data_IF_880088794993
#
_entry.id   IF_880088794993
#
_cell.length_a   1.000
_cell.length_b   1.000
_cell.length_c   1.000
_cell.angle_alpha   90.00
_cell.angle_beta   90.00
_cell.angle_gamma   90.00
#
_symmetry.space_group_name_H-M   'P 1'
#
loop_
_entity.id
_entity.type
_entity.pdbx_description
1 polymer ?
#
# COMPACT_ATOMS: atom_id res chain seq x y z
N UNK A 1 30.50 -26.99 36.23
CA UNK A 1 29.43 -26.57 35.42
C UNK A 1 28.49 -25.96 36.40
N UNK A 2 28.04 -24.94 35.68
CA UNK A 2 27.14 -24.48 36.76
C UNK A 2 25.33 -24.61 36.19
N UNK A 3 24.44 -25.49 37.44
CA UNK A 3 23.32 -25.96 36.97
C UNK A 3 22.54 -24.69 36.54
N UNK A 4 21.66 -25.15 35.58
CA UNK A 4 20.45 -24.45 35.22
C UNK A 4 20.17 -22.91 36.25
N UNK A 5 19.54 -23.95 37.43
CA UNK A 5 19.02 -23.53 38.39
C UNK A 5 19.56 -21.78 38.79
N UNK A 6 21.10 -22.06 39.13
CA UNK A 6 21.96 -21.24 39.39
C UNK A 6 21.73 -20.28 38.15
N UNK A 7 22.06 -20.32 36.88
CA UNK A 7 22.17 -19.48 35.56
C UNK A 7 20.66 -18.61 36.03
N UNK A 8 19.63 -19.11 36.20
CA UNK A 8 18.35 -18.18 36.78
C UNK A 8 18.33 -17.42 37.47
N UNK A 9 18.90 -17.74 39.16
CA UNK A 9 19.30 -17.11 40.00
C UNK A 9 20.50 -15.70 39.44
N UNK A 10 21.42 -16.51 39.13
CA UNK A 10 22.10 -15.13 38.57
C UNK A 10 21.27 -13.87 37.72
N UNK A 11 20.79 -14.76 36.77
CA UNK A 11 19.99 -13.50 36.10
C UNK A 11 19.01 -12.95 36.70
N UNK A 12 18.21 -13.49 37.94
CA UNK A 12 17.26 -12.75 38.00
C UNK A 12 18.21 -11.27 39.22
N UNK A 13 19.34 -11.82 39.75
CA UNK A 13 19.86 -10.82 40.39
C UNK A 13 20.63 -9.45 39.70
N UNK A 14 21.04 -9.83 38.11
CA UNK A 14 21.71 -8.83 37.03
C UNK A 14 20.24 -8.05 36.86
N UNK A 15 19.28 -8.65 36.29
CA UNK A 15 18.26 -8.04 35.65
C UNK A 15 17.29 -6.63 36.86
N UNK A 16 16.95 -7.09 38.55
CA UNK A 16 17.33 -6.60 39.27
C UNK A 16 18.04 -5.30 39.65
N UNK A 17 19.11 -5.55 39.37
CA UNK A 17 20.09 -4.84 39.70
C UNK A 17 20.26 -3.98 38.74
N UNK A 18 20.16 -3.98 37.28
CA UNK A 18 19.79 -2.95 36.45
C UNK A 18 18.33 -2.16 36.18
N UNK A 19 17.44 -2.97 36.78
CA UNK A 19 16.40 -2.02 36.98
C UNK A 19 16.29 -1.21 37.72
N UNK A 20 17.34 -1.55 39.42
CA UNK A 20 17.22 -0.55 40.31
C UNK A 20 18.08 0.54 40.27
N UNK A 21 19.53 0.48 38.75
CA UNK A 21 20.30 1.47 38.47
C UNK A 21 19.66 1.94 37.68
N UNK A 22 18.34 1.98 36.90
CA UNK A 22 17.69 2.97 35.96
C UNK A 22 16.86 3.43 36.35
N UNK A 23 16.35 3.21 37.55
CA UNK A 23 15.45 4.04 38.31
C UNK A 23 15.55 4.96 39.41
N UNK A 24 17.06 4.65 40.00
CA UNK A 24 17.73 5.83 40.71
C UNK A 24 18.15 6.82 39.13
N UNK A 25 18.23 6.85 38.60
CA UNK A 25 18.81 7.88 37.02
C UNK A 25 17.75 8.54 36.53
N UNK A 26 16.11 8.39 37.10
CA UNK A 26 14.93 9.20 36.93
C UNK A 26 14.64 10.43 37.99
N UNK A 27 15.27 11.51 37.35
CA UNK A 27 14.71 12.94 38.24
C UNK A 27 13.78 13.37 37.69
N UNK A 28 12.74 13.91 38.60
CA UNK A 28 11.10 14.43 37.73
C UNK A 28 11.94 15.93 37.72
N UNK A 29 10.57 16.36 36.86
CA UNK A 29 10.91 17.78 36.45
C UNK A 29 9.77 18.39 37.06
N UNK A 30 9.75 19.63 38.20
CA UNK A 30 8.65 19.94 38.10
C UNK A 30 7.80 21.16 37.46
N UNK A 31 6.70 20.47 37.28
CA UNK A 31 5.40 21.49 36.57
C UNK A 31 5.37 22.91 37.41
N UNK A 32 5.24 24.03 36.92
CA UNK A 32 4.60 25.04 37.39
C UNK A 32 3.21 25.49 36.95
N UNK A 33 2.71 25.26 37.94
CA UNK A 33 0.95 25.34 37.69
C UNK A 33 1.16 27.41 38.42
N UNK A 34 0.59 28.19 37.77
CA UNK A 34 -0.35 29.23 37.95
C UNK A 34 -1.52 29.04 38.99
N UNK A 35 -2.03 29.61 40.04
CA UNK A 35 -3.34 30.19 40.37
C UNK A 35 -3.62 31.39 40.60
N UNK A 36 -4.45 32.37 39.41
CA UNK A 36 -4.73 33.42 39.68
C UNK A 36 -5.46 33.71 40.90
N UNK A 37 -5.65 35.05 41.35
CA UNK A 37 -6.84 35.94 41.95
C UNK A 37 -5.97 37.25 42.55
N UNK A 38 -6.99 38.42 42.73
CA UNK A 38 -7.31 39.30 42.60
C UNK A 38 -7.14 40.25 43.95
N UNK A 39 -6.82 41.72 43.76
CA UNK A 39 -6.96 42.44 44.36
C UNK A 39 -5.30 42.57 45.08
N UNK A 40 -5.10 44.13 46.07
CA UNK A 40 -5.64 45.23 46.29
C UNK A 40 -5.13 46.81 45.52
N UNK A 41 -5.31 47.47 45.67
CA UNK A 41 -5.82 49.18 44.98
C UNK A 41 -4.37 49.83 46.08
N UNK A 42 -3.47 50.64 45.92
CA UNK A 42 -2.83 51.88 46.24
C UNK A 42 -2.06 52.72 45.37
N UNK A 43 -2.64 53.48 44.43
CA UNK A 43 -1.27 54.99 44.17
C UNK A 43 -1.11 55.78 45.00
N UNK A 44 -0.60 56.89 44.76
CA UNK A 44 0.30 57.84 43.70
C UNK A 44 1.75 58.23 43.85
N UNK A 45 1.82 59.44 42.72
CA UNK A 45 3.12 59.94 43.01
C UNK A 45 4.21 59.56 42.75
N UNK A 46 5.35 59.90 42.08
CA UNK A 46 5.62 61.44 41.73
C UNK A 46 7.07 61.55 40.98
N UNK A 47 8.11 62.19 39.30
CA UNK A 47 6.77 62.80 38.25
C UNK A 47 7.62 63.34 37.38
N UNK A 48 7.60 64.27 36.49
CA UNK A 48 8.29 64.98 35.66
C UNK A 48 9.40 64.35 34.53
N UNK A 49 9.97 64.31 33.35
CA UNK A 49 9.26 65.47 32.54
C UNK A 49 10.35 65.35 31.33
N UNK A 50 9.64 65.57 29.85
CA UNK A 50 10.02 66.11 28.90
C UNK A 50 8.80 66.27 27.44
N UNK A 51 8.82 67.23 26.93
CA UNK A 51 7.80 67.52 26.08
C UNK A 51 8.55 68.04 24.82
N UNK A 52 7.88 67.44 23.68
CA UNK A 52 8.05 68.21 22.22
C UNK A 52 7.23 67.07 21.24
N UNK A 53 5.95 67.31 21.09
CA UNK A 53 5.10 68.05 20.07
C UNK A 53 5.25 67.47 18.46
N UNK A 54 4.71 66.84 18.07
CA UNK A 54 4.30 66.06 16.79
C UNK A 54 2.39 66.37 16.52
N UNK A 55 2.42 66.52 15.10
CA UNK A 55 1.37 67.46 14.81
C UNK A 55 -0.33 66.32 14.95
N UNK A 56 -1.15 66.62 15.01
CA UNK A 56 -2.54 66.18 14.51
C UNK A 56 -2.71 65.52 13.19
N UNK A 57 -3.63 64.06 13.16
CA UNK A 57 -4.57 64.23 12.13
C UNK A 57 -5.54 62.85 12.33
N UNK A 58 -6.62 63.31 12.71
CA UNK A 58 -7.84 62.24 13.12
C UNK A 58 -8.15 62.13 12.01
N UNK A 59 -8.81 60.36 11.70
CA UNK A 59 -9.18 59.74 10.92
C UNK A 59 -9.85 58.54 11.41
N UNK A 60 -11.34 58.17 11.07
CA UNK A 60 -11.96 57.49 12.16
C UNK A 60 -11.52 56.11 12.07
N UNK A 61 -12.05 54.96 13.05
CA UNK A 61 -11.92 54.17 13.33
C UNK A 61 -13.00 53.14 12.28
N UNK A 62 -13.09 52.73 11.23
CA UNK A 62 -13.27 51.70 10.49
C UNK A 62 -13.11 50.38 11.41
N UNK A 63 -14.80 50.07 11.57
CA UNK A 63 -15.73 49.07 11.93
C UNK A 63 -15.25 47.70 10.97
N UNK A 64 -14.85 46.51 11.43
CA UNK A 64 -14.13 45.31 11.05
C UNK A 64 -15.90 45.00 10.70
N UNK A 65 -16.23 44.81 9.42
CA UNK A 65 -17.66 43.37 9.66
C UNK A 65 -17.71 41.91 10.56
N UNK A 66 -18.31 42.22 11.62
CA UNK A 66 -18.57 41.01 12.17
C UNK A 66 -19.16 39.70 10.99
N UNK A 67 -18.02 39.06 10.82
CA UNK A 67 -18.25 37.61 10.06
C UNK A 67 -19.42 36.77 10.78
N UNK A 68 -20.68 36.82 9.84
CA UNK A 68 -21.63 35.80 10.22
C UNK A 68 -21.03 34.47 9.96
N UNK A 69 -21.35 33.65 11.21
CA UNK A 69 -20.89 32.34 10.97
C UNK A 69 -21.37 31.23 10.35
N UNK A 70 -20.84 30.97 9.55
CA UNK A 70 -21.04 29.78 8.44
C UNK A 70 -22.05 28.93 8.89
N UNK A 71 -23.30 28.20 8.44
CA UNK A 71 -23.49 27.33 8.83
C UNK A 71 -23.23 25.79 8.90
N UNK A 72 -22.88 25.16 10.09
CA UNK A 72 -22.73 23.97 9.95
C UNK A 72 -22.44 23.34 9.24
N UNK A 73 -22.04 22.85 8.01
CA UNK A 73 -22.31 21.54 7.29
C UNK A 73 -23.10 20.73 7.94
N UNK A 74 -24.30 20.03 8.05
CA UNK A 74 -24.82 18.83 8.23
C UNK A 74 -23.62 17.64 7.64
N UNK A 75 -23.26 16.54 8.50
CA UNK A 75 -22.44 15.50 7.88
C UNK A 75 -22.81 15.15 6.89
N UNK A 76 -21.94 14.44 5.85
CA UNK A 76 -22.93 14.36 4.68
C UNK A 76 -22.81 12.43 5.15
N UNK A 77 -24.26 11.65 4.47
CA UNK A 77 -24.61 10.60 5.22
C UNK A 77 -23.37 9.05 4.80
N UNK A 78 -23.10 8.61 5.83
CA UNK A 78 -22.25 7.58 5.56
C UNK A 78 -22.54 6.89 4.19
N UNK A 79 -21.42 6.38 3.53
CA UNK A 79 -21.42 5.96 2.21
C UNK A 79 -22.15 4.38 2.16
N UNK A 80 -23.15 3.84 1.70
CA UNK A 80 -23.77 2.89 1.28
C UNK A 80 -23.34 1.21 0.70
N UNK A 81 -21.88 2.29 -0.15
CA UNK A 81 -21.47 1.22 -1.03
C UNK A 81 -20.18 1.14 -0.34
N UNK A 82 -19.45 -0.73 -0.76
CA UNK A 82 -18.61 -1.22 -1.01
C UNK A 82 -17.03 0.08 -0.88
N UNK A 83 -17.40 0.16 -2.45
CA UNK A 83 -16.62 1.03 -2.41
C UNK A 83 -16.41 2.84 -2.26
N UNK A 84 -17.80 3.11 -1.52
CA UNK A 84 -18.11 4.60 -0.69
C UNK A 84 -17.44 4.12 0.54
N UNK A 85 -17.59 3.48 1.39
CA UNK A 85 -16.88 2.82 2.89
C UNK A 85 -15.46 3.36 2.45
N UNK A 86 -15.21 1.97 1.78
CA UNK A 86 -13.26 2.46 1.43
C UNK A 86 -12.79 3.57 1.40
N UNK A 87 -13.01 4.49 0.53
CA UNK A 87 -13.22 5.75 0.48
C UNK A 87 -13.37 6.79 1.44
N UNK A 88 -13.71 6.10 1.97
CA UNK A 88 -14.24 7.29 3.73
C UNK A 88 -12.91 6.79 4.78
N UNK A 89 -12.65 5.47 4.50
CA UNK A 89 -12.46 4.54 5.97
C UNK A 89 -10.44 5.02 5.33
N UNK A 90 -10.11 4.70 4.18
CA UNK A 90 -8.75 4.84 3.55
C UNK A 90 -8.63 5.74 2.82
N UNK A 91 -8.64 6.84 2.90
CA UNK A 91 -8.52 8.56 1.99
C UNK A 91 -7.31 8.44 1.26
N UNK A 92 -7.38 8.40 0.31
CA UNK A 92 -6.17 8.57 -1.14
C UNK A 92 -5.58 9.88 -1.08
N UNK A 93 -4.42 10.06 -0.55
CA UNK A 93 -3.69 11.58 -0.33
C UNK A 93 -2.09 10.95 -1.68
N UNK A 94 -2.68 11.64 -2.49
CA UNK A 94 -1.92 11.57 -3.73
C UNK A 94 -0.62 12.31 -3.13
N UNK A 95 -0.85 13.03 -2.48
CA UNK A 95 0.79 14.16 -2.22
C UNK A 95 1.97 13.56 -1.13
N UNK A 96 0.99 12.46 -0.20
CA UNK A 96 1.71 11.86 0.46
C UNK A 96 3.38 10.99 -0.16
N UNK A 97 4.11 10.77 0.84
CA UNK A 97 5.22 9.61 0.10
C UNK A 97 4.80 8.38 -0.27
N UNK A 98 5.57 7.59 -0.80
CA UNK A 98 4.96 6.05 -0.82
C UNK A 98 5.83 5.69 0.74
N UNK A 99 4.88 4.98 1.61
CA UNK A 99 5.39 4.13 2.94
C UNK A 99 6.81 2.98 2.32
N UNK A 100 7.40 3.75 3.21
CA UNK A 100 8.48 2.35 3.24
C UNK A 100 8.18 1.15 3.63
N UNK A 101 7.47 0.64 3.13
CA UNK A 101 7.30 -0.97 3.87
C UNK A 101 7.25 -1.58 2.73
N UNK A 102 7.88 -3.00 2.83
CA UNK A 102 7.69 -4.43 1.73
C UNK A 102 7.36 -5.59 2.62
N UNK A 103 5.92 -6.18 1.82
CA UNK A 103 5.54 -6.84 1.94
C UNK A 103 5.52 -8.27 1.36
N UNK A 104 5.71 -9.76 1.77
CA UNK A 104 5.66 -10.65 1.23
C UNK A 104 4.42 -11.73 1.93
N UNK A 105 4.25 -12.32 1.20
CA UNK A 105 2.94 -13.54 1.85
C UNK A 105 3.97 -15.46 1.96
N UNK A 106 3.97 -15.68 2.56
CA UNK A 106 4.35 -17.33 2.21
C UNK A 106 3.99 -17.90 3.87
N UNK A 107 3.88 -19.14 3.80
CA UNK A 107 3.93 -20.47 4.63
C UNK A 107 4.83 -20.32 6.31
N UNK A 108 5.52 -19.55 6.31
CA UNK A 108 6.62 -19.87 7.12
C UNK A 108 7.44 -17.72 7.20
N UNK A 109 7.63 -17.57 8.11
CA UNK A 109 8.64 -16.75 8.49
C UNK A 109 9.97 -16.69 8.31
N UNK A 110 10.76 -16.09 8.36
CA UNK A 110 12.04 -15.84 7.89
C UNK A 110 12.67 -16.52 9.11
N UNK A 111 11.97 -16.19 10.43
CA UNK A 111 12.56 -16.82 11.64
C UNK A 111 12.16 -18.02 11.60
N UNK A 112 11.23 -18.72 11.28
CA UNK A 112 10.87 -20.37 10.90
C UNK A 112 11.77 -21.07 10.12
N UNK A 113 12.02 -22.71 11.19
CA UNK A 113 12.66 -23.53 10.97
C UNK A 113 12.22 -24.06 9.81
N UNK A 114 10.96 -24.16 9.11
CA UNK A 114 10.68 -24.89 8.10
C UNK A 114 10.22 -23.74 7.26
N UNK A 115 11.07 -22.72 7.25
CA UNK A 115 11.00 -21.57 6.21
C UNK A 115 11.90 -22.37 4.80
N UNK A 116 11.69 -22.32 3.30
CA UNK A 116 12.41 -23.31 2.45
C UNK A 116 13.84 -22.07 2.24
N UNK A 117 14.94 -22.79 2.72
CA UNK A 117 16.14 -22.47 2.06
C UNK A 117 16.49 -21.85 0.98
N UNK A 118 15.91 -22.40 -0.22
CA UNK A 118 15.68 -21.44 -1.42
C UNK A 118 15.66 -20.08 -1.44
N UNK A 119 14.44 -20.03 -0.63
CA UNK A 119 13.63 -18.51 -0.77
C UNK A 119 14.54 -17.28 -0.29
N UNK A 120 15.66 -17.98 0.82
CA UNK A 120 16.44 -16.67 1.36
C UNK A 120 17.12 -15.80 0.93
N UNK A 121 17.71 -16.10 -0.54
CA UNK A 121 18.37 -15.37 -1.48
C UNK A 121 17.51 -14.41 -1.87
N UNK A 122 16.40 -14.69 -2.25
CA UNK A 122 15.53 -13.65 -3.29
C UNK A 122 14.22 -12.90 -1.55
N UNK A 123 14.21 -13.80 -0.78
CA UNK A 123 13.76 -12.71 0.43
C UNK A 123 14.58 -11.46 1.02
N UNK A 124 16.25 -12.06 0.78
CA UNK A 124 17.09 -11.23 1.52
C UNK A 124 17.09 -10.03 0.44
N UNK A 125 17.11 -9.95 -0.48
CA UNK A 125 17.34 -9.04 -1.57
C UNK A 125 16.61 -7.85 -1.56
N UNK A 126 15.44 -7.98 -1.26
CA UNK A 126 13.97 -6.75 -0.73
C UNK A 126 14.88 -6.09 0.09
N UNK A 127 15.51 -6.73 1.33
CA UNK A 127 16.44 -6.03 2.75
C UNK A 127 17.29 -5.47 2.23
N UNK A 128 18.08 -6.15 1.43
CA UNK A 128 19.51 -5.37 1.00
C UNK A 128 19.45 -4.85 0.02
N UNK A 129 18.63 -4.33 -0.92
CA UNK A 129 18.34 -2.91 -2.01
C UNK A 129 17.55 -2.26 -1.18
N UNK A 130 17.06 -2.27 0.04
CA UNK A 130 15.38 -1.20 0.22
C UNK A 130 16.57 -0.94 1.71
N UNK A 131 17.51 -0.53 1.89
CA UNK A 131 18.39 -0.07 3.48
C UNK A 131 17.18 1.29 4.11
N UNK A 132 16.62 0.86 5.35
CA UNK A 132 15.63 2.15 6.28
C UNK A 132 14.15 1.53 5.22
N UNK A 133 13.33 0.21 4.43
CA UNK A 133 12.36 -0.03 4.54
C UNK A 133 12.15 -1.04 5.54
N UNK A 134 11.05 -1.20 6.43
CA UNK A 134 10.48 -2.35 7.03
C UNK A 134 10.42 -3.61 6.09
N UNK A 135 10.82 -4.28 6.00
CA UNK A 135 10.68 -5.53 5.65
C UNK A 135 9.59 -6.84 5.68
N UNK A 136 8.15 -7.19 5.43
CA UNK A 136 7.95 -8.16 6.69
C UNK A 136 7.03 -9.35 5.76
N UNK A 137 7.47 -10.85 5.50
CA UNK A 137 7.73 -11.81 5.34
C UNK A 137 5.90 -11.82 6.29
N UNK A 138 4.79 -12.00 5.99
CA UNK A 138 3.45 -12.37 6.61
C UNK A 138 2.93 -13.80 6.18
N UNK A 139 2.83 -14.49 7.17
CA UNK A 139 2.82 -16.20 7.61
C UNK A 139 0.82 -16.21 7.40
N UNK A 140 0.87 -17.15 6.27
CA UNK A 140 -0.73 -17.88 6.14
C UNK A 140 -1.32 -17.74 7.27
N UNK A 141 -1.25 -17.86 9.07
CA UNK A 141 -2.07 -17.71 10.39
C UNK A 141 -1.89 -16.27 10.38
N UNK A 142 -0.95 -15.68 10.57
CA UNK A 142 -0.86 -14.07 11.01
C UNK A 142 -1.74 -12.99 9.92
N UNK A 143 -1.41 -13.45 8.93
CA UNK A 143 -2.46 -12.99 7.65
C UNK A 143 -3.67 -12.42 7.77
N UNK A 144 -4.72 -13.37 8.74
CA UNK A 144 -6.24 -13.36 8.69
C UNK A 144 -6.27 -12.48 10.10
N UNK A 145 -5.26 -12.66 11.02
CA UNK A 145 -5.28 -11.52 12.43
C UNK A 145 -5.18 -10.16 11.77
N UNK A 146 -4.20 -9.48 10.39
CA UNK A 146 -3.50 -8.98 10.29
C UNK A 146 -4.89 -8.32 9.40
N UNK A 147 -5.19 -8.77 8.57
CA UNK A 147 -6.54 -8.60 7.76
C UNK A 147 -7.84 -7.91 8.64
N UNK A 148 -8.34 -9.01 9.60
CA UNK A 148 -9.19 -8.97 10.94
C UNK A 148 -9.11 -7.54 11.47
N UNK A 149 -7.42 -6.71 11.90
CA UNK A 149 -7.52 -5.96 12.80
C UNK A 149 -7.49 -4.61 11.60
N UNK A 150 -7.17 -4.16 10.14
CA UNK A 150 -6.99 -3.26 9.86
C UNK A 150 -8.30 -3.36 8.83
N UNK A 151 -9.30 -4.18 8.68
CA UNK A 151 -10.36 -4.23 7.87
C UNK A 151 -12.07 -4.75 9.19
N UNK A 152 -11.74 -4.14 10.40
CA UNK A 152 -12.62 -4.31 11.27
C UNK A 152 -14.22 -3.82 10.86
N UNK A 153 -14.49 -2.80 10.62
CA UNK A 153 -15.48 -2.11 9.80
C UNK A 153 -15.96 -2.38 8.67
N UNK A 154 -14.91 -3.49 8.17
CA UNK A 154 -15.76 -4.26 7.36
C UNK A 154 -15.89 -5.42 7.38
N UNK A 155 -16.72 -6.37 7.71
CA UNK A 155 -17.15 -7.84 7.71
C UNK A 155 -17.32 -8.45 6.81
N UNK A 156 -17.66 -7.68 5.68
CA UNK A 156 -17.46 -8.21 4.29
C UNK A 156 -16.24 -8.51 3.89
N UNK A 157 -15.60 -8.02 3.84
CA UNK A 157 -14.18 -8.07 2.91
C UNK A 157 -13.43 -9.12 4.22
N UNK A 158 -13.42 -9.56 5.26
CA UNK A 158 -12.89 -10.38 5.90
C UNK A 158 -13.37 -11.90 5.70
N UNK A 159 -15.13 -12.28 5.74
CA UNK A 159 -16.11 -13.10 5.26
C UNK A 159 -15.80 -13.44 3.96
N UNK A 160 -15.61 -12.53 3.11
CA UNK A 160 -14.80 -12.78 1.51
C UNK A 160 -13.42 -13.66 1.56
N UNK A 161 -12.51 -13.04 2.57
CA UNK A 161 -11.28 -13.58 2.57
C UNK A 161 -11.27 -14.87 3.35
N UNK A 162 -12.10 -14.91 4.16
CA UNK A 162 -11.82 -16.45 4.99
C UNK A 162 -12.80 -17.74 4.22
N UNK A 163 -13.81 -17.32 3.16
CA UNK A 163 -14.69 -18.35 2.65
C UNK A 163 -13.64 -18.79 1.29
N UNK A 164 -12.24 -18.09 0.77
CA UNK A 164 -12.28 -18.59 -0.50
C UNK A 164 -10.98 -19.68 0.19
N UNK A 165 -11.29 -20.68 -0.57
CA UNK A 165 -11.23 -22.22 -0.87
C UNK A 165 -9.91 -22.83 -1.05
N UNK A 166 -8.99 -22.06 -1.51
CA UNK A 166 -7.90 -21.90 -1.94
C UNK A 166 -6.64 -20.99 -2.02
N UNK A 167 -5.70 -21.33 -1.14
CA UNK A 167 -4.74 -20.65 -0.75
C UNK A 167 -3.84 -19.37 -1.68
N UNK A 168 -3.77 -19.54 -3.39
CA UNK A 168 -3.80 -18.73 -4.13
C UNK A 168 -4.77 -17.70 -3.97
N UNK A 169 -5.41 -17.85 -4.04
CA UNK A 169 -6.91 -16.76 -4.48
C UNK A 169 -6.30 -15.25 -3.02
N UNK A 170 -6.72 -16.12 -1.78
CA UNK A 170 -6.24 -15.86 -0.70
C UNK A 170 -4.61 -14.19 -0.58
N UNK A 171 -3.83 -15.54 -1.40
CA UNK A 171 -2.37 -14.22 -1.01
C UNK A 171 -2.80 -13.21 -2.41
N UNK A 172 -3.23 -13.55 -3.16
CA UNK A 172 -3.61 -12.52 -4.09
C UNK A 172 -4.83 -11.69 -3.88
N UNK A 173 -5.83 -11.84 -3.11
CA UNK A 173 -6.45 -10.62 -2.66
C UNK A 173 -5.85 -9.99 -1.19
N UNK A 174 -4.98 -10.79 -0.61
CA UNK A 174 -4.13 -10.00 0.81
C UNK A 174 -3.44 -9.15 0.35
N UNK A 175 -2.52 -9.45 -1.08
CA UNK A 175 -1.73 -8.13 -1.65
C UNK A 175 -2.46 -7.15 -2.17
N UNK A 176 -3.69 -6.80 -2.24
CA UNK A 176 -4.23 -5.84 -2.57
C UNK A 176 -4.91 -4.79 -1.70
N UNK A 177 -5.39 -5.97 -0.29
CA UNK A 177 -5.63 -5.53 1.26
C UNK A 177 -4.62 -4.81 1.76
N UNK A 178 -3.56 -5.10 1.87
CA UNK A 178 -2.40 -4.91 2.77
C UNK A 178 -1.75 -3.48 1.74
N UNK A 179 -1.59 -3.06 0.49
CA UNK A 179 -1.07 -1.98 0.13
C UNK A 179 -2.63 -0.67 0.06
N UNK A 180 -3.63 -1.56 -0.15
CA UNK A 180 -4.48 -0.63 0.07
C UNK A 180 -4.29 0.28 1.53
N UNK A 181 -4.74 -0.41 2.94
CA UNK A 181 -4.82 -0.08 4.41
C UNK A 181 -3.29 0.25 4.59
N UNK A 182 -2.37 -0.07 4.15
CA UNK A 182 -0.96 0.34 4.43
C UNK A 182 0.23 0.87 3.60
N UNK A 183 -0.02 0.73 2.41
CA UNK A 183 0.93 1.02 0.29
C UNK A 183 1.96 0.37 1.05
N UNK A 184 2.92 1.19 0.09
CA UNK A 184 4.75 0.11 0.58
C UNK A 184 4.85 -0.50 -1.19
N UNK A 185 5.26 -1.59 -0.93
CA UNK A 185 5.54 -2.56 -1.75
C UNK A 185 5.00 -4.00 -1.28
N UNK A 186 4.31 -4.48 -2.40
CA UNK A 186 4.14 -5.98 -2.41
C UNK A 186 4.86 -6.81 -3.10
N UNK A 187 5.31 -7.34 -3.02
CA UNK A 187 6.00 -8.81 -3.83
C UNK A 187 5.75 -9.95 -3.35
N UNK A 188 5.50 -11.15 -4.55
CA UNK A 188 5.48 -12.70 -4.66
C UNK A 188 6.91 -12.74 -3.77
N UNK A 189 6.76 -14.33 -2.90
CA UNK A 189 8.01 -14.50 -2.11
C UNK A 189 9.31 -15.09 -2.82
N UNK A 190 9.09 -15.56 -4.11
CA UNK A 190 10.18 -16.24 -5.25
C UNK A 190 10.64 -14.60 -6.58
N UNK A 191 10.77 -13.82 -5.89
CA UNK A 191 11.33 -12.70 -6.57
C UNK A 191 12.37 -12.22 -5.69
N UNK A 192 13.15 -11.73 -6.89
CA UNK A 192 14.58 -10.85 -6.43
C UNK A 192 14.35 -9.30 -6.85
N UNK A 193 14.77 -8.56 -6.06
CA UNK A 193 14.66 -7.79 -6.17
C UNK A 193 16.28 -6.88 -6.91
N UNK A 194 16.27 -6.79 -7.97
CA UNK A 194 17.29 -5.94 -8.98
C UNK A 194 17.80 -4.99 -8.88
N UNK A 195 16.93 -3.71 -8.31
CA UNK A 195 17.43 -2.11 -8.44
C UNK A 195 16.02 -1.68 -6.84
N UNK A 196 16.26 -0.60 -6.19
CA UNK A 196 15.20 0.07 -5.80
C UNK A 196 14.45 0.14 -6.00
N UNK A 197 13.22 -0.23 -5.26
CA UNK A 197 12.05 0.82 -5.51
C UNK A 197 12.16 2.41 -5.50
N UNK A 198 13.09 2.79 -5.03
CA UNK A 198 13.49 4.26 -5.05
C UNK A 198 14.13 4.90 -6.55
N UNK A 199 14.18 3.82 -7.48
CA UNK A 199 14.90 3.92 -8.47
C UNK A 199 13.70 3.95 -9.93
N UNK A 200 12.88 2.85 -9.59
CA UNK A 200 11.61 2.42 -10.73
C UNK A 200 10.77 3.99 -11.48
N UNK A 201 10.86 4.61 -10.44
CA UNK A 201 9.95 6.28 -10.96
C UNK A 201 11.30 7.31 -11.71
N UNK A 202 11.68 7.50 -12.63
CA UNK A 202 13.07 8.04 -13.35
C UNK A 202 12.58 10.05 -12.68
N UNK A 203 13.60 10.08 -12.35
CA UNK A 203 13.84 12.17 -12.37
C UNK A 203 12.90 12.22 -12.47
N UNK A 204 12.65 12.49 -13.73
CA UNK A 204 11.46 12.98 -15.00
C UNK A 204 10.68 13.67 -14.62
N UNK A 205 10.32 12.40 -13.72
CA UNK A 205 8.55 12.42 -13.39
C UNK A 205 8.05 12.78 -12.18
N UNK A 206 7.32 13.50 -11.93
CA UNK A 206 6.94 14.20 -10.15
C UNK A 206 6.25 13.05 -9.45
N UNK A 207 7.02 12.72 -8.39
CA UNK A 207 6.75 11.88 -7.35
C UNK A 207 5.52 11.91 -6.69
N UNK A 208 5.78 13.45 -6.27
CA UNK A 208 4.38 13.93 -5.51
C UNK A 208 2.88 13.57 -6.30
N UNK A 209 2.83 13.32 -7.73
CA UNK A 209 1.82 13.32 -8.68
C UNK A 209 1.54 11.81 -8.38
N UNK A 210 2.31 11.13 -8.21
CA UNK A 210 2.28 9.07 -8.64
C UNK A 210 1.79 8.66 -7.41
N UNK A 211 0.69 7.48 -7.29
CA UNK A 211 0.51 7.01 -6.26
C UNK A 211 0.38 5.48 -6.36
N UNK A 212 0.58 4.88 -7.32
CA UNK A 212 0.44 3.61 -8.02
C UNK A 212 1.41 3.49 -9.20
N UNK A 213 2.71 2.05 -8.95
CA UNK A 213 3.86 1.77 -9.91
C UNK A 213 3.39 0.05 -10.08
N UNK A 214 2.77 0.14 -11.24
CA UNK A 214 2.89 -1.40 -12.19
C UNK A 214 3.40 -1.63 -13.03
N UNK A 215 3.45 -2.92 -13.25
CA UNK A 215 4.75 -3.71 -14.37
C UNK A 215 3.71 -4.06 -15.88
N UNK A 216 4.03 -4.20 -16.78
CA UNK A 216 3.48 -5.08 -17.63
C UNK A 216 3.89 -6.15 -17.31
N UNK A 217 3.20 -7.23 -17.29
CA UNK A 217 3.35 -8.87 -17.06
C UNK A 217 3.20 -9.77 -18.17
N UNK A 218 2.73 -9.62 -18.93
CA UNK A 218 2.03 -10.38 -20.22
C UNK A 218 1.79 -8.72 -21.57
N UNK A 219 2.56 -9.05 -22.50
CA UNK A 219 1.77 -8.17 -23.74
C UNK A 219 2.13 -9.39 -25.02
N UNK A 220 1.11 -10.14 -25.16
CA UNK A 220 1.03 -11.38 -26.47
C UNK A 220 1.20 -10.55 -27.72
N UNK A 221 2.36 -10.75 -28.28
CA UNK A 221 1.88 -10.33 -29.55
C UNK A 221 2.03 -11.05 -30.70
N UNK A 222 0.64 -11.56 -30.76
CA UNK A 222 -0.29 -13.11 -31.66
C UNK A 222 -1.62 -12.50 -31.62
N UNK A 223 -1.79 -12.81 -33.17
CA UNK A 223 -3.47 -12.30 -33.19
C UNK A 223 -4.84 -13.87 -32.39
N UNK A 224 -3.85 -15.06 -31.52
CA UNK A 224 -4.95 -15.54 -30.87
C UNK A 224 -4.26 -15.55 -29.91
N UNK A 225 -3.90 -14.37 -29.33
CA UNK A 225 -3.81 -13.98 -27.94
C UNK A 225 -4.87 -14.58 -26.69
N UNK A 226 -6.10 -14.44 -27.10
CA UNK A 226 -6.93 -14.56 -26.27
C UNK A 226 -7.81 -16.35 -26.30
N UNK A 227 -6.59 -16.84 -26.92
CA UNK A 227 -6.38 -18.26 -26.68
C UNK A 227 -6.09 -19.14 -25.48
N UNK A 228 -4.71 -17.73 -25.06
CA UNK A 228 -3.75 -18.77 -24.35
C UNK A 228 -3.62 -17.08 -22.76
N UNK A 229 -4.27 -15.91 -22.70
CA UNK A 229 -3.86 -14.81 -21.68
C UNK A 229 -5.34 -14.25 -22.02
N UNK A 230 -5.92 -13.91 -21.08
CA UNK A 230 -6.91 -13.11 -20.07
C UNK A 230 -7.17 -12.14 -20.84
N UNK A 231 -6.20 -11.28 -21.23
CA UNK A 231 -5.87 -9.76 -21.62
C UNK A 231 -5.20 -9.63 -22.55
N UNK A 232 -5.23 -8.71 -23.42
CA UNK A 232 -4.35 -8.32 -24.52
C UNK A 232 -3.45 -8.00 -24.35
N UNK A 233 -3.24 -7.06 -22.71
CA UNK A 233 -2.17 -6.86 -22.25
C UNK A 233 -2.51 -7.17 -20.18
N UNK A 234 -2.15 -7.78 -19.66
CA UNK A 234 -2.06 -7.87 -18.35
C UNK A 234 -0.63 -7.16 -17.74
N UNK A 235 -1.50 -6.21 -16.57
CA UNK A 235 -0.41 -5.83 -15.47
C UNK A 235 0.04 -6.89 -14.42
N UNK A 236 1.58 -6.56 -14.32
CA UNK A 236 1.84 -7.34 -13.05
C UNK A 236 0.96 -7.11 -12.16
N UNK A 237 0.15 -8.27 -11.29
CA UNK A 237 -0.15 -8.38 -9.92
C UNK A 237 1.01 -8.99 -9.01
N UNK A 238 1.94 -9.87 -9.13
CA UNK A 238 2.44 -10.19 -8.00
C UNK A 238 4.07 -8.89 -7.57
N UNK A 239 4.23 -7.97 -8.48
CA UNK A 239 4.85 -6.82 -7.68
C UNK A 239 4.00 -5.67 -7.77
N UNK A 240 3.81 -4.88 -6.41
CA UNK A 240 3.00 -3.59 -6.97
C UNK A 240 3.60 -3.14 -6.05
N UNK A 241 3.33 -1.33 -6.18
CA UNK A 241 3.78 -0.24 -5.31
C UNK A 241 3.01 0.65 -5.23
N UNK A 242 2.49 1.10 -4.12
CA UNK A 242 1.22 1.87 -3.92
C UNK A 242 1.22 2.84 -3.03
N UNK A 243 0.56 4.00 -2.75
CA UNK A 243 0.11 4.70 -1.53
C UNK A 243 -1.28 4.49 -0.95
N UNK A 244 -1.03 4.12 0.63
CA UNK A 244 -2.56 3.96 1.15
C UNK A 244 -3.77 4.42 0.14
N UNK A 245 -5.39 3.48 0.56
CA UNK A 245 -6.24 4.18 -0.26
C UNK A 245 -6.29 4.40 -1.99
N UNK A 246 -5.23 4.29 -2.59
CA UNK A 246 -4.87 4.48 -4.10
C UNK A 246 -6.80 3.91 -4.74
N UNK A 247 -7.81 4.11 -5.49
CA UNK A 247 -8.37 4.29 -6.04
C UNK A 247 -8.37 2.66 -6.90
N UNK A 248 -7.33 2.02 -7.55
CA UNK A 248 -7.34 0.95 -8.43
C UNK A 248 -7.45 -0.36 -7.09
N UNK A 249 -6.35 -0.07 -6.04
CA UNK A 249 -6.77 -1.19 -4.92
C UNK A 249 -8.19 -0.93 -4.09
N UNK A 250 -8.88 -0.21 -3.95
CA UNK A 250 -10.00 0.01 -3.20
C UNK A 250 -11.23 -0.69 -4.39
N UNK A 251 -10.55 -0.14 -6.11
CA UNK A 251 -11.72 -0.93 -6.89
C UNK A 251 -11.85 -2.25 -7.28
N UNK A 252 -10.24 -2.91 -7.18
CA UNK A 252 -10.37 -4.56 -7.08
C UNK A 252 -10.60 -5.32 -5.54
N UNK A 253 -10.61 -4.48 -5.16
CA UNK A 253 -10.64 -5.03 -3.58
C UNK A 253 -12.57 -5.54 -3.54
N UNK A 254 -13.40 -4.55 -3.80
CA UNK A 254 -14.67 -4.16 -3.89
C UNK A 254 -15.17 -5.26 -5.18
N UNK A 255 -14.36 -5.34 -6.18
CA UNK A 255 -14.58 -6.61 -7.39
C UNK A 255 -14.52 -7.43 -7.02
N UNK A 256 -13.74 -8.02 -6.06
CA UNK A 256 -13.38 -9.12 -5.49
C UNK A 256 -14.01 -9.73 -4.58
N UNK A 257 -14.63 -8.91 -3.40
CA UNK A 257 -15.51 -9.51 -1.90
C UNK A 257 -16.60 -9.26 -2.50
N UNK A 258 -16.79 -8.63 -3.48
CA UNK A 258 -18.66 -8.49 -4.43
C UNK A 258 -18.67 -10.33 -5.10
N UNK A 259 -17.56 -10.47 -5.80
CA UNK A 259 -17.39 -11.74 -6.09
C UNK A 259 -17.41 -12.86 -5.49
N UNK A 260 -16.94 -12.91 -4.54
CA UNK A 260 -16.83 -14.13 -3.71
C UNK A 260 -17.81 -14.07 -2.66
N UNK A 261 -18.45 -13.11 -2.71
CA UNK A 261 -19.79 -13.10 -1.67
C UNK A 261 -20.71 -13.62 -2.30
N UNK A 262 -21.33 -13.13 -3.77
CA UNK A 262 -22.27 -13.64 -4.42
C UNK A 262 -21.95 -15.16 -4.55
N UNK A 263 -20.46 -15.79 -5.37
CA UNK A 263 -20.42 -17.39 -5.43
C UNK A 263 -20.48 -18.18 -3.90
N UNK A 264 -20.71 -17.31 -3.12
CA UNK A 264 -20.79 -17.98 -1.60
C UNK A 264 -22.01 -18.40 -1.17
N UNK A 265 -22.86 -16.98 -2.15
CA UNK A 265 -24.31 -17.34 -1.48
C UNK A 265 -24.90 -18.48 -2.96
N UNK A 266 -24.52 -18.51 -3.84
CA UNK A 266 -24.83 -19.36 -4.98
C UNK A 266 -24.26 -21.22 -4.78
N UNK A 267 -23.69 -20.74 -3.65
CA UNK A 267 -22.57 -22.44 -3.08
C UNK A 267 -21.48 -23.06 -3.97
N UNK A 268 -21.07 -21.90 -4.82
CA UNK A 268 -20.52 -22.55 -6.01
C UNK A 268 -18.62 -21.54 -5.44
N UNK A 269 -18.56 -20.86 -4.94
CA UNK A 269 -17.33 -20.80 -4.17
C UNK A 269 -16.91 -21.97 -3.44
N UNK A 270 -16.04 -22.74 -4.31
CA UNK A 270 -15.18 -24.08 -4.16
C UNK A 270 -14.07 -24.65 -5.20
N UNK A 271 -13.50 -25.63 -4.41
CA UNK A 271 -11.97 -25.57 -4.99
C UNK A 271 -12.53 -26.45 -6.59
N UNK A 272 -13.67 -26.53 -7.36
CA UNK A 272 -14.34 -27.00 -8.14
C UNK A 272 -15.32 -26.48 -8.92
N UNK A 273 -15.96 -25.24 -8.04
CA UNK A 273 -17.29 -24.83 -8.56
C UNK A 273 -17.70 -23.52 -9.25
N UNK A 274 -16.37 -22.40 -9.07
CA UNK A 274 -16.04 -21.44 -9.21
C UNK A 274 -16.58 -20.65 -10.95
N UNK A 275 -17.25 -20.16 -10.75
CA UNK A 275 -17.41 -19.84 -12.22
C UNK A 275 -16.58 -18.91 -12.84
N UNK A 276 -15.63 -18.21 -12.14
CA UNK A 276 -14.19 -17.52 -12.64
C UNK A 276 -13.11 -18.25 -12.28
N UNK A 277 -11.87 -18.42 -13.07
CA UNK A 277 -10.86 -19.30 -13.21
C UNK A 277 -10.30 -18.36 -11.85
N UNK A 278 -8.90 -18.83 -11.39
CA UNK A 278 -8.53 -18.06 -10.22
C UNK A 278 -7.57 -16.81 -11.21
N UNK A 279 -7.27 -16.60 -12.48
CA UNK A 279 -6.93 -15.88 -12.92
C UNK A 279 -7.88 -14.84 -13.78
N UNK A 280 -9.34 -14.81 -13.60
CA UNK A 280 -10.28 -13.86 -13.56
C UNK A 280 -10.80 -13.32 -12.35
N UNK A 281 -10.96 -14.22 -11.42
CA UNK A 281 -11.06 -13.93 -9.99
C UNK A 281 -10.56 -12.81 -8.83
N UNK A 282 -9.18 -13.26 -8.96
CA UNK A 282 -8.47 -12.73 -7.92
C UNK A 282 -7.36 -12.45 -8.83
N UNK A 283 -6.81 -13.13 -9.39
CA UNK A 283 -5.11 -12.70 -10.29
C UNK A 283 -5.31 -11.57 -11.31
N UNK A 284 -4.00 -11.58 -12.54
CA UNK A 284 -4.18 -10.59 -12.79
C UNK A 284 -5.41 -10.19 -14.10
N UNK A 285 -6.09 -10.27 -14.19
CA UNK A 285 -7.33 -9.89 -15.19
C UNK A 285 -8.52 -8.88 -14.72
N UNK A 286 -8.68 -9.33 -13.05
CA UNK A 286 -9.86 -8.30 -12.21
C UNK A 286 -8.64 -7.02 -12.01
N UNK A 287 -7.71 -7.45 -11.44
CA UNK A 287 -6.52 -6.52 -11.60
C UNK A 287 -6.46 -5.65 -13.05
N UNK A 288 -6.14 -6.27 -13.88
CA UNK A 288 -5.76 -5.21 -15.46
C UNK A 288 -7.38 -4.48 -15.77
N UNK A 289 -8.30 -5.07 -15.11
CA UNK A 289 -9.53 -4.39 -15.59
C UNK A 289 -9.57 -3.32 -14.53
N UNK A 290 -9.44 -2.88 -13.44
CA UNK A 290 -9.60 -1.93 -12.55
C UNK A 290 -8.15 -0.69 -12.78
N UNK A 291 -7.01 -1.47 -13.13
CA UNK A 291 -6.28 -0.56 -13.63
C UNK A 291 -6.77 0.20 -14.80
N UNK A 292 -7.65 -0.44 -16.06
CA UNK A 292 -8.42 0.33 -17.11
C UNK A 292 -9.29 0.93 -16.93
N UNK A 293 -10.03 0.63 -15.61
CA UNK A 293 -10.93 1.31 -15.37
C UNK A 293 -10.58 2.71 -14.59
N UNK A 294 -9.59 2.43 -14.24
CA UNK A 294 -8.72 3.84 -13.15
C UNK A 294 -8.47 4.73 -14.56
N UNK A 295 -7.71 4.39 -15.29
CA UNK A 295 -7.45 5.22 -16.25
C UNK A 295 -8.51 5.81 -17.23
N UNK A 296 -9.85 5.69 -17.25
CA UNK A 296 -11.33 5.94 -18.30
C UNK A 296 -11.91 6.46 -17.13
N UNK A 297 -11.57 6.60 -16.02
CA UNK A 297 -13.03 7.25 -14.61
C UNK A 297 -13.29 8.57 -15.19
N UNK A 298 -14.26 8.75 -15.50
CA UNK A 298 -13.99 10.61 -16.02
C UNK A 298 -14.49 11.56 -14.88
N UNK A 299 -14.26 10.79 -13.43
CA UNK A 299 -14.67 11.32 -12.36
C UNK A 299 -13.57 11.59 -11.93
N UNK A 300 -12.14 11.12 -12.14
CA UNK A 300 -10.74 11.44 -11.44
C UNK A 300 -10.18 12.01 -12.93
N UNK A 301 -10.51 11.88 -14.08
CA UNK A 301 -10.08 12.20 -15.05
C UNK A 301 -11.26 12.76 -16.29
N UNK A 302 -11.18 14.08 -15.77
CA UNK A 302 -13.04 14.58 -16.42
C UNK A 302 -12.25 15.07 -17.60
N UNK A 303 -13.16 15.00 -18.57
CA UNK A 303 -12.60 15.94 -20.07
C UNK A 303 -13.32 17.22 -20.13
N UNK A 304 -12.61 18.12 -20.52
CA UNK A 304 -13.29 19.91 -21.02
C UNK A 304 -14.02 19.56 -22.23
N UNK A 305 -13.70 18.60 -23.06
CA UNK A 305 -14.94 18.56 -24.30
C UNK A 305 -15.98 17.58 -24.20
N UNK A 306 -15.91 16.96 -23.13
CA UNK A 306 -17.26 15.98 -22.75
C UNK A 306 -16.53 14.60 -23.23
N UNK A 307 -15.77 14.49 -24.28
CA UNK A 307 -14.95 12.68 -24.81
C UNK A 307 -14.80 12.27 -23.89
N UNK A 308 -15.33 10.94 -23.43
CA UNK A 308 -14.28 10.10 -22.68
C UNK A 308 -13.27 9.25 -22.90
N UNK A 309 -11.95 9.29 -21.97
CA UNK A 309 -10.77 8.46 -22.42
C UNK A 309 -11.21 7.34 -22.86
N UNK A 310 -10.19 6.81 -24.03
CA UNK A 310 -9.91 5.73 -24.37
C UNK A 310 -8.59 5.22 -23.98
N UNK A 311 -8.00 5.02 -22.73
CA UNK A 311 -6.72 4.16 -23.18
C UNK A 311 -7.34 2.53 -22.90
N UNK A 312 -6.46 1.53 -23.55
CA UNK A 312 -6.62 0.47 -24.11
C UNK A 312 -5.31 -0.22 -24.40
N UNK A 313 -5.21 -1.69 -24.26
CA UNK A 313 -4.03 -2.11 -24.79
C UNK A 313 -2.64 -1.18 -25.42
N UNK A 314 -3.47 -1.05 -26.49
CA UNK A 314 -2.55 -0.11 -27.58
C UNK A 314 -1.74 0.68 -27.18
N UNK A 315 -2.17 1.44 -26.09
CA UNK A 315 -1.41 2.40 -25.28
C UNK A 315 0.23 2.20 -24.92
N UNK A 316 0.23 0.86 -24.53
CA UNK A 316 1.36 0.18 -23.55
C UNK A 316 2.11 -1.06 -24.38
N UNK A 317 1.35 -1.69 -25.76
CA UNK A 317 2.35 -2.63 -26.30
C UNK A 317 2.95 -1.67 -26.30
N UNK A 318 4.26 -2.73 -26.80
CA UNK A 318 5.70 -2.78 -27.18
C UNK A 318 6.46 -1.56 -26.72
N UNK A 319 6.21 -1.23 -25.11
CA UNK A 319 6.57 -0.50 -24.10
C UNK A 319 7.87 -0.63 -24.01
N UNK A 320 8.53 0.24 -23.85
CA UNK A 320 10.48 -0.41 -23.73
C UNK A 320 10.99 0.92 -22.73
N UNK A 321 10.33 2.21 -22.08
CA UNK A 321 10.77 3.03 -21.08
C UNK A 321 9.62 3.59 -20.11
N UNK A 322 9.53 3.62 -18.82
CA UNK A 322 8.13 4.00 -18.24
C UNK A 322 7.46 5.04 -18.59
N UNK A 323 5.93 4.66 -18.48
CA UNK A 323 5.18 5.93 -19.25
C UNK A 323 3.89 6.11 -18.33
N UNK A 324 3.82 7.53 -17.65
CA UNK A 324 2.90 8.38 -16.87
C UNK A 324 1.63 8.42 -17.04
N UNK A 325 0.23 8.07 -16.43
CA UNK A 325 -0.90 7.95 -16.60
C UNK A 325 -1.82 8.39 -16.02
N UNK A 326 -2.43 9.50 -15.62
CA UNK A 326 -2.23 10.26 -14.35
C UNK A 326 -1.60 10.12 -12.95
N UNK A 327 -1.90 9.67 -12.43
CA UNK A 327 -0.94 8.65 -10.73
C UNK A 327 -0.41 7.85 -11.09
N UNK A 328 -0.92 6.96 -12.05
CA UNK A 328 0.00 5.73 -12.24
C UNK A 328 1.24 5.46 -13.11
N UNK A 329 2.39 5.21 -12.89
CA UNK A 329 3.52 4.80 -14.02
C UNK A 329 3.25 3.01 -14.13
N UNK A 330 3.14 3.27 -15.32
CA UNK A 330 3.41 1.77 -15.79
C UNK A 330 4.59 1.56 -16.51
N UNK A 331 5.22 0.35 -15.73
CA UNK A 331 6.75 0.19 -16.41
C UNK A 331 6.71 -1.42 -17.46
N UNK A 332 7.63 -1.16 -18.20
CA UNK A 332 7.68 -2.07 -19.68
C UNK A 332 7.68 -3.64 -18.58
N UNK A 333 7.80 -4.16 -19.76
CA UNK A 333 7.50 -5.93 -19.36
C UNK A 333 8.80 -6.74 -18.81
N UNK A 334 10.26 -5.61 -19.26
CA UNK A 334 11.85 -5.86 -18.67
C UNK A 334 11.36 -5.64 -17.05
N UNK A 335 10.69 -4.64 -17.05
CA UNK A 335 10.96 -4.28 -15.45
C UNK A 335 10.85 -5.13 -14.40
N UNK A 336 9.74 -6.03 -14.53
CA UNK A 336 9.44 -7.00 -13.46
C UNK A 336 9.58 -8.27 -14.41
N UNK A 337 9.43 -8.70 -15.61
CA UNK A 337 9.56 -10.14 -16.06
C UNK A 337 10.37 -9.99 -17.07
N UNK A 338 12.28 -9.43 -16.56
CA UNK A 338 13.63 -9.92 -17.48
C UNK A 338 13.82 -11.08 -17.38
N UNK A 339 14.68 -11.28 -18.49
CA UNK A 339 15.07 -12.82 -18.86
C UNK A 339 13.94 -13.96 -19.43
N UNK A 340 12.73 -13.53 -19.17
CA UNK A 340 11.68 -14.33 -19.95
C UNK A 340 11.40 -14.83 -21.44
N UNK A 341 12.40 -14.55 -22.32
CA UNK A 341 12.72 -14.12 -23.68
C UNK A 341 11.84 -13.96 -24.68
N UNK A 342 10.57 -13.34 -24.19
CA UNK A 342 9.46 -13.67 -24.53
C UNK A 342 8.52 -12.16 -25.01
N UNK A 343 7.64 -11.90 -25.58
CA UNK A 343 6.65 -10.44 -25.64
C UNK A 343 8.03 -8.94 -25.57
N UNK A 344 8.75 -8.85 -25.94
CA UNK A 344 10.23 -8.00 -26.02
C UNK A 344 10.66 -7.61 -24.72
N UNK A 345 10.55 -8.51 -23.76
CA UNK A 345 11.68 -8.43 -22.90
C UNK A 345 12.84 -8.31 -22.50
N UNK A 346 13.82 -8.17 -22.30
CA UNK A 346 15.17 -8.10 -21.99
C UNK A 346 15.41 -8.53 -21.36
N UNK A 347 17.01 -9.04 -21.29
CA UNK A 347 17.97 -10.10 -20.19
C UNK A 347 18.07 -9.36 -18.62
N UNK A 348 17.94 -9.53 -17.44
CA UNK A 348 18.08 -9.60 -15.95
C UNK A 348 19.51 -8.59 -15.86
N UNK A 349 20.50 -7.50 -16.97
CA UNK A 349 20.95 -7.16 -16.44
C UNK A 349 20.90 -5.44 -17.47
N UNK A 350 19.13 -5.55 -18.02
CA UNK A 350 19.34 -4.35 -18.95
C UNK A 350 18.59 -3.45 -17.43
N UNK A 351 19.24 -2.16 -17.80
CA UNK A 351 18.45 -0.57 -17.29
C UNK A 351 17.01 -0.54 -16.71
N UNK A 352 15.89 -1.43 -17.49
CA UNK A 352 15.59 -1.33 -17.25
C UNK A 352 14.47 -2.51 -16.28
N UNK A 353 15.48 -3.43 -16.29
CA UNK A 353 15.09 -4.87 -15.16
C UNK A 353 15.60 -4.57 -13.65
N UNK A 354 14.05 -4.14 -12.97
CA UNK A 354 14.21 -3.79 -11.63
C UNK A 354 13.88 -4.64 -10.92
N UNK A 355 12.27 -6.56 -11.12
CA UNK A 355 13.08 -7.13 -10.32
C UNK A 355 12.36 -8.35 -11.35
N UNK A 356 13.06 -9.68 -10.80
CA UNK A 356 13.07 -11.00 -11.35
C UNK A 356 12.31 -12.06 -10.68
N UNK A 357 11.69 -12.69 -11.23
CA UNK A 357 10.29 -13.69 -10.78
C UNK A 357 11.12 -15.12 -11.26
N UNK A 358 11.28 -16.35 -10.34
CA UNK A 358 11.60 -17.13 -10.32
C UNK A 358 10.68 -18.08 -11.20
N UNK A 359 9.47 -17.80 -11.48
CA UNK A 359 7.69 -18.56 -11.98
C UNK A 359 8.01 -19.88 -11.00
N UNK A 360 7.70 -20.05 -9.83
CA UNK A 360 8.68 -21.75 -9.02
C UNK A 360 6.87 -21.97 -9.20
N UNK A 361 6.30 -21.51 -9.53
CA UNK A 361 4.48 -22.49 -9.57
C UNK A 361 4.17 -22.71 -8.40
N UNK A 362 4.95 -22.53 -7.24
CA UNK A 362 4.39 -23.32 -6.10
C UNK A 362 3.17 -23.35 -5.36
N UNK A 363 2.41 -22.89 -5.63
CA UNK A 363 0.77 -23.00 -5.74
C UNK A 363 0.19 -24.04 -6.44
N UNK A 364 0.60 -24.16 -7.93
CA UNK A 364 0.22 -25.16 -8.75
C UNK A 364 0.40 -26.71 -8.28
N UNK A 365 0.19 -27.42 -8.77
CA UNK A 365 0.51 -29.35 -8.19
C UNK A 365 1.50 -29.26 -8.80
N UNK A 366 2.35 -30.44 -8.53
CA UNK A 366 3.28 -31.02 -9.26
C UNK A 366 3.07 -30.96 -10.40
N UNK A 367 2.33 -31.48 -10.99
CA UNK A 367 1.89 -32.11 -12.25
C UNK A 367 1.62 -30.61 -13.28
N UNK A 368 0.81 -29.84 -13.03
CA UNK A 368 0.91 -28.46 -13.40
C UNK A 368 2.05 -27.72 -13.08
N UNK A 369 2.59 -27.66 -12.41
CA UNK A 369 3.62 -26.74 -12.91
C UNK A 369 4.85 -27.72 -14.01
N UNK A 370 4.63 -28.85 -14.30
CA UNK A 370 5.31 -29.33 -15.75
C UNK A 370 4.93 -28.68 -17.10
N UNK A 371 3.71 -28.24 -16.89
CA UNK A 371 2.60 -27.69 -18.01
C UNK A 371 2.93 -26.35 -18.14
N UNK A 372 3.71 -25.50 -16.95
CA UNK A 372 4.06 -24.31 -17.22
C UNK A 372 5.32 -23.47 -17.44
N UNK A 373 6.01 -24.05 -18.38
CA UNK A 373 6.81 -23.44 -18.95
C UNK A 373 6.76 -23.75 -20.46
N UNK A 374 6.17 -22.05 -20.41
CA UNK A 374 5.76 -21.56 -21.43
C UNK A 374 6.76 -20.07 -21.55
#
# INVERSE_FOLDING_TARGET
MISFRKCVVIAFFILSGIFLLHTAHIKPTPAKAEPGTHRQRSEPQDARLATKLGSKADSPSEQEPEQEPEPEKEPEPEPTTLRGRLKYHFPYAVKAKFPGYIWQTWKYTPADGEFDPMLRPLEASWTELHPGFVHQVVDDESAIYFLKYLYSSFPEIIEAYDSMPLPVLKADFFRYLILHARGGIYSDIDTTALRSATEWIPPTFDRSTIGLVVGIEADPDRVDWAKWYSRRIQFCQWTIQSKPGHPVLRDVIASITEDALRMKEEGILTKKGMDKSIVEFTGPAVWTDAVFRHFNDPLIFPSEDGKLRNISAHHFTGMKKQKQVGDVVVLPITSFSPGVQQMGSEEADSDMAFVQHEFSGTWKSIEDRRIGHW
#
